data_IF_813879182793
#
_entry.id   IF_813879182793
#
_cell.length_a   1.000
_cell.length_b   1.000
_cell.length_c   1.000
_cell.angle_alpha   90.00
_cell.angle_beta   90.00
_cell.angle_gamma   90.00
#
_symmetry.space_group_name_H-M   'P 1'
#
loop_
_entity.id
_entity.type
_entity.pdbx_description
1 polymer ?
#
# COMPACT_ATOMS: atom_id res chain seq x y z
N UNK A 1 3.94 -2.20 10.98
CA UNK A 1 3.22 -2.79 10.29
C UNK A 1 3.39 -3.68 9.58
N UNK A 2 4.90 -4.26 9.48
CA UNK A 2 5.30 -5.30 8.85
C UNK A 2 4.52 -6.52 10.10
N UNK A 3 5.12 -6.50 11.38
CA UNK A 3 4.37 -7.05 12.35
C UNK A 3 2.58 -7.40 12.29
N UNK A 4 2.22 -6.63 12.37
CA UNK A 4 0.70 -6.35 12.22
C UNK A 4 0.42 -6.85 10.65
N UNK A 5 0.66 -7.22 9.45
CA UNK A 5 0.53 -7.73 8.39
C UNK A 5 0.83 -9.27 8.29
N UNK A 6 1.61 -9.55 9.25
CA UNK A 6 2.13 -11.08 9.68
C UNK A 6 1.23 -11.84 10.42
N UNK A 7 0.90 -11.12 11.55
CA UNK A 7 -0.27 -11.27 12.01
C UNK A 7 -1.67 -11.45 11.66
N UNK A 8 -2.15 -10.65 10.70
CA UNK A 8 -3.36 -11.16 9.35
C UNK A 8 -3.51 -11.68 9.34
N UNK A 9 -1.91 -12.38 8.96
CA UNK A 9 -1.88 -13.42 7.82
C UNK A 9 -1.43 -13.11 5.89
N UNK A 10 -1.10 -11.46 6.38
CA UNK A 10 -1.06 -10.89 4.76
C UNK A 10 0.88 -11.69 4.50
N UNK A 11 0.87 -12.43 3.34
CA UNK A 11 1.94 -12.39 2.64
C UNK A 11 2.26 -11.18 2.05
N UNK A 12 3.58 -10.31 2.25
CA UNK A 12 3.84 -9.15 1.96
C UNK A 12 5.51 -9.07 1.73
N UNK A 13 6.00 -7.97 0.84
CA UNK A 13 7.39 -7.59 0.92
C UNK A 13 7.35 -6.08 0.53
N UNK A 14 8.65 -5.12 0.98
CA UNK A 14 9.25 -4.25 0.68
C UNK A 14 9.30 -4.26 -0.30
N UNK A 15 8.90 -3.19 -1.57
CA UNK A 15 9.69 -2.79 -2.78
C UNK A 15 10.36 -1.76 -2.49
N UNK A 16 11.46 -1.44 -3.10
CA UNK A 16 12.48 -0.95 -3.30
C UNK A 16 12.53 0.26 -4.02
N UNK A 17 12.90 1.18 -4.71
CA UNK A 17 13.56 2.01 -5.73
C UNK A 17 14.79 2.08 -6.06
N UNK A 18 14.96 1.92 -7.24
CA UNK A 18 16.42 1.71 -7.64
C UNK A 18 16.21 1.49 -9.68
N UNK A 19 17.36 1.32 -9.76
CA UNK A 19 17.67 1.11 -11.59
C UNK A 19 16.47 -0.16 -11.94
N UNK A 20 15.52 0.47 -13.29
CA UNK A 20 14.55 -0.80 -13.82
C UNK A 20 12.97 0.14 -12.93
N UNK A 21 13.01 0.59 -11.83
CA UNK A 21 12.06 0.24 -10.98
C UNK A 21 10.38 1.22 -11.66
N UNK A 22 9.89 0.95 -11.34
CA UNK A 22 8.75 1.75 -11.84
C UNK A 22 8.23 3.30 -10.98
N UNK A 23 8.25 4.14 -12.16
CA UNK A 23 8.11 5.42 -11.15
C UNK A 23 7.09 5.44 -9.94
N UNK A 24 7.55 6.15 -9.05
CA UNK A 24 6.12 6.28 -7.85
C UNK A 24 5.70 4.84 -7.17
N UNK A 25 6.19 3.82 -7.58
CA UNK A 25 6.14 2.42 -6.62
C UNK A 25 6.15 2.99 -5.24
N UNK A 26 4.94 2.25 -4.07
CA UNK A 26 4.26 2.50 -3.28
C UNK A 26 5.33 1.83 -2.57
N UNK A 27 5.79 1.94 -1.29
CA UNK A 27 6.52 1.83 -0.27
C UNK A 27 6.76 -0.43 0.11
N UNK A 28 5.22 -0.62 -0.04
CA UNK A 28 5.24 -1.76 0.42
C UNK A 28 3.83 -2.89 -0.37
N UNK A 29 3.97 -4.28 -0.60
CA UNK A 29 2.84 -5.30 -0.91
C UNK A 29 2.55 -5.74 -0.26
N UNK A 30 1.23 -6.35 0.07
CA UNK A 30 0.46 -7.32 0.87
C UNK A 30 -0.84 -7.89 0.17
N UNK A 31 -0.68 -9.70 -0.12
CA UNK A 31 -1.36 -10.43 -0.74
C UNK A 31 -2.32 -11.24 0.23
N UNK A 32 -3.42 -11.24 0.40
CA UNK A 32 -4.32 -12.46 1.22
C UNK A 32 -5.52 -12.77 0.35
N UNK A 33 -5.66 -13.57 0.32
CA UNK A 33 -7.40 -14.28 0.18
C UNK A 33 -7.95 -13.89 -1.69
N UNK A 34 -6.51 -13.85 -2.67
CA UNK A 34 -6.61 -12.95 -3.75
C UNK A 34 -6.80 -11.26 -3.93
N UNK A 35 -7.00 -10.69 -2.87
CA UNK A 35 -6.84 -9.21 -2.70
C UNK A 35 -5.27 -9.12 -2.64
N UNK A 36 -4.61 -8.27 -3.79
CA UNK A 36 -3.42 -7.39 -3.85
C UNK A 36 -3.67 -6.02 -2.71
N UNK A 37 -2.57 -5.24 -2.00
CA UNK A 37 -3.11 -4.14 -1.55
C UNK A 37 -1.42 -3.43 -1.87
N UNK A 38 -1.46 -2.45 -2.36
CA UNK A 38 -0.88 -1.38 -3.02
C UNK A 38 -0.34 -0.59 -1.87
N UNK A 39 0.90 -0.38 -0.63
CA UNK A 39 0.84 0.52 0.83
C UNK A 39 1.80 1.50 0.51
N UNK A 40 1.68 2.62 0.17
CA UNK A 40 2.18 3.76 0.57
C UNK A 40 2.37 4.36 1.77
N UNK A 41 3.49 4.46 3.11
CA UNK A 41 3.43 4.92 3.87
C UNK A 41 3.90 6.38 3.73
N UNK A 42 3.14 7.46 4.40
CA UNK A 42 3.81 8.99 4.19
C UNK A 42 4.47 8.83 6.23
N UNK A 43 5.16 9.74 6.55
CA UNK A 43 5.19 10.66 7.74
C UNK A 43 4.32 11.70 7.88
N UNK A 44 3.76 11.95 9.18
CA UNK A 44 2.61 13.12 9.59
C UNK A 44 3.41 14.04 8.75
N UNK A 45 2.94 14.72 8.26
CA UNK A 45 2.73 16.22 7.11
C UNK A 45 3.15 15.69 5.66
N UNK A 46 4.16 14.36 5.86
CA UNK A 46 4.11 14.03 4.53
C UNK A 46 3.49 13.82 3.33
N UNK A 47 3.63 14.16 2.26
CA UNK A 47 2.26 14.18 0.44
C UNK A 47 3.34 13.26 -0.50
N UNK A 48 2.48 12.43 -1.05
CA UNK A 48 2.41 12.13 -2.27
C UNK A 48 3.64 12.86 -3.29
N UNK A 49 4.27 11.99 -4.34
CA UNK A 49 5.10 12.84 -5.23
C UNK A 49 3.86 12.86 -6.32
N UNK A 50 4.71 13.55 -7.24
CA UNK A 50 3.64 13.67 -8.77
C UNK A 50 3.61 11.77 -9.51
N UNK A 51 4.92 11.26 -9.22
CA UNK A 51 4.56 9.99 -9.96
C UNK A 51 3.73 8.90 -8.31
N UNK A 52 3.88 9.54 -7.48
CA UNK A 52 3.19 8.38 -6.61
C UNK A 52 1.64 8.62 -7.00
N UNK A 53 1.45 9.90 -7.27
CA UNK A 53 -0.28 10.39 -7.34
C UNK A 53 -0.30 9.11 -8.54
N UNK A 54 0.49 9.17 -9.91
CA UNK A 54 0.17 8.93 -10.81
C UNK A 54 -0.13 7.52 -10.62
N UNK A 55 0.98 6.94 -9.92
CA UNK A 55 0.79 5.10 -9.96
C UNK A 55 -0.33 5.14 -9.12
N UNK A 56 -0.67 5.10 -8.06
CA UNK A 56 -1.92 5.37 -7.49
C UNK A 56 -2.93 5.68 -8.48
N UNK A 57 -3.10 6.75 -8.90
CA UNK A 57 -4.55 6.34 -10.03
C UNK A 57 -5.07 5.25 -11.19
N UNK A 58 -3.10 4.74 -11.60
CA UNK A 58 -2.94 3.46 -12.60
C UNK A 58 -3.53 2.58 -11.57
N UNK A 59 -3.77 2.56 -10.12
CA UNK A 59 -3.82 1.22 -10.04
C UNK A 59 -5.59 0.84 -9.50
N UNK A 60 -5.99 2.61 -9.16
CA UNK A 60 -7.70 2.86 -8.88
C UNK A 60 -8.13 2.24 -10.54
N UNK A 61 -7.81 2.86 -11.61
CA UNK A 61 -8.44 3.12 -12.63
C UNK A 61 -8.92 1.80 -13.35
N UNK A 62 -7.87 1.05 -12.79
CA UNK A 62 -7.72 -0.66 -13.22
C UNK A 62 -8.17 -1.80 -12.04
N UNK A 63 -8.98 -0.96 -11.53
CA UNK A 63 -10.02 -1.88 -10.06
C UNK A 63 -8.69 -2.47 -9.21
N UNK A 64 -7.73 -1.90 -8.84
CA UNK A 64 -6.58 -2.59 -7.87
C UNK A 64 -6.59 -1.88 -6.77
N UNK A 65 -5.98 -2.24 -5.44
CA UNK A 65 -6.53 -1.77 -3.99
C UNK A 65 -4.91 -0.70 -3.90
N UNK A 66 -4.97 0.84 -3.43
CA UNK A 66 -3.99 1.26 -3.22
C UNK A 66 -4.78 1.83 -1.76
N UNK A 67 -3.59 1.77 -0.58
CA UNK A 67 -3.56 1.92 0.52
C UNK A 67 -2.67 3.37 0.63
N UNK A 68 -2.98 4.40 1.46
CA UNK A 68 -1.98 5.44 1.70
C UNK A 68 -2.19 5.85 3.49
N UNK A 69 -1.52 5.36 4.37
CA UNK A 69 -1.15 5.15 5.50
C UNK A 69 -0.48 6.47 5.97
N UNK A 70 -0.75 6.70 7.15
CA UNK A 70 0.27 7.69 8.19
C UNK A 70 0.77 6.96 9.16
N UNK A 71 0.00 6.32 9.79
CA UNK A 71 0.24 5.51 11.13
C UNK A 71 0.02 4.24 11.16
N UNK A 72 -0.29 3.38 12.38
CA UNK A 72 -0.40 1.93 12.07
C UNK A 72 -2.32 1.90 12.31
N UNK A 73 -2.74 2.88 12.63
CA UNK A 73 -4.37 3.16 12.83
C UNK A 73 -4.79 2.95 11.37
N UNK A 74 -4.50 4.08 10.93
CA UNK A 74 -4.52 3.82 9.60
C UNK A 74 -4.60 2.59 8.76
N UNK A 75 -3.73 2.14 8.88
CA UNK A 75 -3.02 0.83 8.18
C UNK A 75 -4.31 -0.23 8.51
N UNK A 76 -4.85 -0.38 10.20
CA UNK A 76 -5.89 -1.42 10.87
C UNK A 76 -7.25 -1.32 10.28
N UNK A 77 -7.72 0.69 9.85
CA UNK A 77 -8.69 0.69 9.32
C UNK A 77 -8.98 0.33 8.14
N UNK A 78 -7.88 0.89 7.08
CA UNK A 78 -8.20 0.47 5.70
C UNK A 78 -8.44 -1.20 5.53
N UNK A 79 -7.30 -1.57 6.67
CA UNK A 79 -7.42 -3.02 6.03
C UNK A 79 -8.97 -4.02 6.59
N UNK A 80 -9.24 -3.32 7.80
CA UNK A 80 -10.50 -3.94 8.12
C UNK A 80 -11.73 -3.47 6.89
N UNK A 81 -11.52 -2.17 6.57
CA UNK A 81 -12.61 -1.71 5.34
C UNK A 81 -12.23 -3.15 3.70
N UNK A 82 -11.20 -2.99 3.84
CA UNK A 82 -11.03 -4.33 2.84
C UNK A 82 -11.64 -5.68 2.80
N UNK A 83 -11.11 -6.21 4.29
CA UNK A 83 -11.92 -7.21 4.71
C UNK A 83 -13.00 -7.44 5.11
N UNK A 84 -14.01 -6.67 5.38
CA UNK A 84 -15.20 -5.95 5.49
C UNK A 84 -16.25 -6.51 4.24
N UNK A 85 -15.75 -6.56 2.45
CA UNK A 85 -16.16 -6.26 1.61
C UNK A 85 -16.67 -7.85 0.85
#
# INVERSE_FOLDING_TARGET
>A
MKDYLDIKGYFHFPLTAGMGSYPGLPDRIAIKNGRVLFIEVKCPGGKQSVNQMAFQNDIWVKGGQYILVKCLEDLSEAINKVEGR
#
